data_IF_206533474578
#
_entry.id   IF_206533474578
#
_cell.length_a   1.000
_cell.length_b   1.000
_cell.length_c   1.000
_cell.angle_alpha   90.00
_cell.angle_beta   90.00
_cell.angle_gamma   90.00
#
_symmetry.space_group_name_H-M   'P 1'
#
loop_
_entity.id
_entity.type
_entity.pdbx_description
1 polymer ?
#
# COMPACT_ATOMS: atom_id res chain seq x y z
N UNK A 1 -40.06 -27.58 2.76
CA UNK A 1 -38.71 -27.03 3.65
C UNK A 1 -37.20 -27.29 2.63
N UNK A 2 -37.91 -26.75 1.01
CA UNK A 2 -36.76 -26.75 0.27
C UNK A 2 -36.22 -25.15 0.14
N UNK A 3 -37.19 -24.41 0.11
CA UNK A 3 -37.12 -22.92 -0.21
C UNK A 3 -36.56 -21.75 0.39
N UNK A 4 -36.23 -22.46 1.97
CA UNK A 4 -35.35 -21.71 3.18
C UNK A 4 -34.34 -21.79 2.69
N UNK A 5 -33.22 -22.97 2.71
CA UNK A 5 -32.01 -23.48 1.90
C UNK A 5 -31.43 -22.43 1.36
N UNK A 6 -32.29 -22.37 0.04
CA UNK A 6 -31.80 -21.40 -1.09
C UNK A 6 -31.34 -20.04 -0.86
N UNK A 7 -32.16 -19.26 0.10
CA UNK A 7 -32.05 -18.35 0.68
C UNK A 7 -31.28 -17.81 1.34
N UNK A 8 -30.74 -18.46 2.53
CA UNK A 8 -29.61 -18.70 3.41
C UNK A 8 -28.57 -18.97 2.33
N UNK A 9 -28.54 -19.65 1.46
CA UNK A 9 -27.37 -19.89 0.69
C UNK A 9 -26.76 -18.70 -0.22
N UNK A 10 -27.82 -18.00 -0.72
CA UNK A 10 -28.08 -16.49 -1.80
C UNK A 10 -27.36 -15.77 -0.91
N UNK A 11 -27.93 -15.74 0.63
CA UNK A 11 -27.19 -14.59 1.20
C UNK A 11 -25.76 -14.61 2.28
N UNK A 12 -25.05 -16.11 2.10
CA UNK A 12 -23.84 -16.13 2.41
C UNK A 12 -22.69 -16.20 1.07
N UNK A 13 -23.36 -16.29 -0.42
CA UNK A 13 -22.67 -16.25 -1.47
C UNK A 13 -22.15 -14.64 -1.55
N UNK A 14 -22.16 -13.50 -1.37
CA UNK A 14 -21.70 -12.41 -1.64
C UNK A 14 -20.38 -12.35 -0.50
N UNK A 15 -20.48 -12.90 0.60
CA UNK A 15 -19.36 -12.75 1.61
C UNK A 15 -18.12 -13.27 0.95
N UNK A 16 -18.27 -14.28 0.35
CA UNK A 16 -17.15 -15.36 -0.33
C UNK A 16 -16.54 -14.48 -1.39
N UNK A 17 -16.95 -13.64 -1.59
CA UNK A 17 -16.26 -12.93 -3.31
C UNK A 17 -15.24 -11.95 -3.01
N UNK A 18 -15.18 -10.90 -1.87
CA UNK A 18 -14.35 -10.31 -1.64
C UNK A 18 -12.75 -10.83 -0.75
N UNK A 19 -11.86 -11.23 -1.69
CA UNK A 19 -10.37 -11.15 -1.92
C UNK A 19 -10.26 -9.56 -1.79
N UNK A 20 -9.64 -9.17 -0.53
CA UNK A 20 -8.70 -7.80 -0.32
C UNK A 20 -7.74 -8.58 -0.73
N UNK A 21 -7.03 -7.35 -1.65
CA UNK A 21 -5.29 -7.73 -1.50
C UNK A 21 -4.80 -6.59 -1.26
N UNK A 22 -3.32 -6.63 -0.67
CA UNK A 22 -2.82 -5.85 0.85
C UNK A 22 -1.44 -5.49 0.07
N UNK A 23 -1.01 -4.22 -0.06
CA UNK A 23 0.36 -4.47 -0.32
C UNK A 23 0.79 -3.78 0.94
N UNK A 24 2.20 -4.14 1.99
CA UNK A 24 3.06 -3.47 2.25
C UNK A 24 4.50 -2.98 2.57
N UNK A 25 4.99 -2.43 2.53
CA UNK A 25 5.72 -1.77 2.71
C UNK A 25 6.28 -1.57 3.99
N UNK A 26 8.16 -2.03 3.79
CA UNK A 26 8.48 -1.24 4.87
C UNK A 26 10.00 -1.15 4.41
N UNK A 27 10.17 -0.15 5.33
CA UNK A 27 11.36 0.87 4.90
C UNK A 27 11.99 1.48 5.67
N UNK A 28 13.61 1.61 5.82
CA UNK A 28 14.44 1.85 7.41
C UNK A 28 15.42 2.84 6.56
N UNK A 29 15.46 4.09 7.54
CA UNK A 29 16.48 5.30 7.70
C UNK A 29 17.79 5.13 8.26
N UNK A 30 18.80 4.65 7.24
CA UNK A 30 20.19 4.59 8.15
C UNK A 30 20.63 5.47 8.41
N UNK A 31 20.80 6.47 8.06
CA UNK A 31 21.31 8.02 8.50
C UNK A 31 20.88 8.71 9.68
N UNK A 32 21.26 8.50 11.07
CA UNK A 32 20.17 9.02 12.02
C UNK A 32 20.33 10.54 12.08
N UNK A 33 20.70 11.19 11.64
CA UNK A 33 20.55 12.89 11.48
C UNK A 33 19.22 12.79 10.55
N UNK A 34 18.95 11.97 9.47
CA UNK A 34 17.39 12.61 8.83
C UNK A 34 16.60 13.01 10.00
N UNK A 35 15.87 13.84 9.48
CA UNK A 35 14.99 14.44 10.77
C UNK A 35 13.53 14.09 10.05
N UNK A 36 13.77 14.13 8.59
CA UNK A 36 12.14 14.01 8.27
C UNK A 36 11.75 13.26 7.11
N UNK A 37 10.79 12.29 7.00
CA UNK A 37 10.56 11.29 6.16
C UNK A 37 9.38 12.15 5.38
N UNK A 38 9.04 11.72 3.57
CA UNK A 38 7.49 11.63 3.42
C UNK A 38 7.61 10.81 2.21
N UNK A 39 6.23 10.19 2.26
CA UNK A 39 5.70 9.26 1.61
C UNK A 39 4.76 9.44 0.20
N UNK A 40 4.32 9.15 -0.65
CA UNK A 40 3.42 8.90 -1.42
C UNK A 40 2.88 7.71 -2.13
N UNK A 41 1.98 7.13 -2.71
CA UNK A 41 1.96 6.16 -3.16
C UNK A 41 1.12 6.51 -4.17
N UNK A 42 1.65 6.13 -5.65
CA UNK A 42 1.14 6.75 -6.76
C UNK A 42 0.36 5.19 -7.57
N UNK A 43 -1.08 5.52 -7.72
CA UNK A 43 -1.54 3.97 -8.71
C UNK A 43 -1.52 4.78 -10.50
N UNK A 44 -1.18 3.36 -10.96
CA UNK A 44 -0.57 3.54 -12.30
C UNK A 44 0.23 4.71 -12.68
N UNK A 45 -0.17 5.66 -13.68
CA UNK A 45 0.35 6.56 -13.95
C UNK A 45 -0.07 8.36 -13.74
N UNK A 46 -1.13 8.35 -12.53
CA UNK A 46 -1.29 9.19 -11.93
C UNK A 46 -0.81 9.86 -10.84
N UNK A 47 -1.08 10.86 -10.04
CA UNK A 47 -0.34 11.30 -9.29
C UNK A 47 -0.91 11.33 -7.43
N UNK A 48 0.10 10.84 -6.41
CA UNK A 48 -0.11 10.25 -5.74
C UNK A 48 0.03 12.26 -4.77
N UNK A 49 -0.79 12.26 -3.25
CA UNK A 49 0.01 13.09 -2.18
C UNK A 49 0.84 13.19 -1.42
N UNK A 50 2.23 13.65 -1.08
CA UNK A 50 2.54 13.52 -0.13
C UNK A 50 2.14 13.31 1.19
N UNK A 51 2.46 12.05 1.93
CA UNK A 51 2.14 11.84 3.27
C UNK A 51 3.40 12.31 3.96
N UNK A 52 3.67 13.39 5.04
CA UNK A 52 4.52 13.44 5.80
C UNK A 52 4.14 12.98 7.31
N UNK A 53 5.64 11.98 7.53
CA UNK A 53 5.94 10.97 8.55
C UNK A 53 6.90 12.02 9.37
N UNK A 54 6.75 12.44 10.53
CA UNK A 54 8.06 13.41 11.05
C UNK A 54 8.49 11.81 11.92
N UNK A 55 10.00 12.11 11.67
CA UNK A 55 10.74 10.78 12.59
C UNK A 55 10.75 11.32 13.53
N UNK A 56 10.07 10.73 14.33
CA UNK A 56 9.70 11.39 16.01
C UNK A 56 10.09 10.34 16.83
N UNK A 57 10.28 8.63 16.71
CA UNK A 57 10.39 7.72 17.51
C UNK A 57 10.74 6.05 16.78
N UNK A 58 10.90 6.30 15.52
CA UNK A 58 11.33 5.11 14.75
C UNK A 58 12.60 4.73 13.27
N UNK A 59 12.94 4.33 13.10
CA UNK A 59 13.86 4.00 12.49
C UNK A 59 13.56 3.00 11.21
N UNK A 60 12.48 2.00 12.01
CA UNK A 60 11.57 1.33 10.81
C UNK A 60 10.27 2.07 10.87
N UNK A 61 9.84 2.07 9.47
CA UNK A 61 8.40 3.14 8.51
C UNK A 61 7.91 1.66 7.89
N UNK A 62 6.57 1.74 8.23
CA UNK A 62 5.86 0.85 7.50
C UNK A 62 4.65 1.70 6.87
N UNK A 63 4.00 0.96 5.96
CA UNK A 63 2.58 1.87 5.16
C UNK A 63 1.93 0.28 4.70
N UNK A 64 0.86 0.10 4.72
CA UNK A 64 0.19 -0.95 4.50
C UNK A 64 -1.48 -0.16 3.22
N UNK A 65 -1.45 -0.84 2.32
CA UNK A 65 -2.30 0.11 1.65
C UNK A 65 -3.28 -1.36 0.97
N UNK A 66 -4.70 -1.51 1.14
CA UNK A 66 -5.35 -1.91 0.24
C UNK A 66 -5.52 -2.01 -1.16
N UNK A 67 -5.94 -2.74 -1.67
CA UNK A 67 -5.15 -2.52 -3.49
C UNK A 67 -6.49 -3.02 -4.39
N UNK A 68 -6.72 -2.76 -5.43
CA UNK A 68 -6.98 -3.44 -6.60
C UNK A 68 -6.86 -4.48 -7.56
N UNK A 69 -6.71 -5.04 -7.94
CA UNK A 69 -6.19 -6.07 -8.95
C UNK A 69 -6.09 -5.67 -10.41
N UNK A 70 -4.86 -6.13 -10.97
CA UNK A 70 -4.64 -5.61 -12.19
C UNK A 70 -4.25 -4.49 -12.25
N UNK A 71 -3.91 -3.07 -10.97
CA UNK A 71 -2.93 -2.31 -11.05
C UNK A 71 -1.74 -1.84 -10.70
N UNK A 72 -0.93 -0.98 -10.92
CA UNK A 72 0.64 -0.81 -10.58
C UNK A 72 0.76 0.28 -9.36
N UNK A 73 0.86 -0.24 -8.28
CA UNK A 73 1.55 0.72 -7.19
C UNK A 73 2.80 1.45 -6.85
N UNK A 74 3.02 2.35 -7.13
CA UNK A 74 4.37 2.48 -6.98
C UNK A 74 4.41 3.64 -5.17
N UNK A 75 5.42 3.54 -4.40
CA UNK A 75 5.73 3.99 -3.66
C UNK A 75 7.18 4.94 -3.63
N UNK A 76 6.68 5.81 -3.59
CA UNK A 76 8.23 6.97 -3.57
C UNK A 76 8.05 7.43 -2.21
N UNK A 77 9.21 7.22 -1.48
CA UNK A 77 9.97 7.76 0.03
C UNK A 77 11.27 9.26 -0.69
N UNK A 78 10.65 9.94 0.40
CA UNK A 78 12.29 10.42 0.46
C UNK A 78 12.46 11.22 2.03
N UNK A 79 13.88 11.55 2.07
CA UNK A 79 14.72 12.30 3.57
C UNK A 79 15.07 13.47 3.03
N UNK A 80 14.59 13.83 4.37
CA UNK A 80 15.21 15.18 4.48
C UNK A 80 16.11 15.50 6.32
N UNK A 81 17.12 16.40 6.03
CA UNK A 81 17.75 16.96 7.64
C UNK A 81 17.00 18.28 8.49
N UNK A 82 16.15 19.04 7.54
CA UNK A 82 15.67 20.28 7.77
C UNK A 82 14.06 20.32 7.27
N UNK A 83 13.57 19.57 6.39
CA UNK A 83 12.13 19.59 6.13
C UNK A 83 11.93 20.31 4.94
N UNK A 84 13.15 21.15 4.51
CA UNK A 84 12.77 22.27 3.50
C UNK A 84 13.30 21.74 1.89
N UNK A 85 14.65 20.57 2.08
CA UNK A 85 15.44 20.16 0.82
C UNK A 85 15.20 18.43 0.94
N UNK A 86 14.67 18.16 0.34
CA UNK A 86 14.56 16.87 -0.60
C UNK A 86 15.56 15.97 -1.01
N UNK A 87 15.56 14.59 -0.81
CA UNK A 87 16.62 13.92 -1.82
C UNK A 87 15.50 13.14 -2.88
N UNK A 88 16.41 12.92 -3.30
CA UNK A 88 15.88 12.49 -4.69
C UNK A 88 14.44 11.06 -4.22
N UNK A 89 13.87 10.87 -4.76
CA UNK A 89 12.10 9.53 -4.20
C UNK A 89 13.47 8.46 -5.19
N UNK A 90 13.42 7.57 -3.84
CA UNK A 90 13.33 5.92 -4.06
C UNK A 90 12.11 5.73 -4.22
N UNK A 91 11.76 4.36 -5.04
CA UNK A 91 11.20 3.93 -5.95
C UNK A 91 10.61 2.51 -5.46
N UNK A 92 9.93 1.98 -5.21
CA UNK A 92 9.12 0.64 -4.84
C UNK A 92 8.09 0.33 -5.70
N UNK A 93 7.76 -0.10 -6.35
CA UNK A 93 7.34 -0.58 -7.67
C UNK A 93 6.21 -1.91 -7.26
N UNK A 94 4.73 -2.05 -7.58
CA UNK A 94 4.01 -3.25 -7.37
C UNK A 94 3.26 -3.90 -8.46
N UNK A 95 3.75 -4.42 -8.62
CA UNK A 95 2.45 -4.96 -10.17
C UNK A 95 1.37 -6.07 -9.63
N UNK A 96 0.26 -5.72 -9.24
CA UNK A 96 -1.10 -6.22 -8.99
C UNK A 96 -1.77 -7.69 -9.93
N UNK A 97 -1.41 -7.50 -11.20
CA UNK A 97 -1.90 -8.08 -12.17
C UNK A 97 -1.24 -9.48 -11.60
N UNK A 98 -0.16 -9.45 -11.12
CA UNK A 98 0.76 -10.95 -10.82
C UNK A 98 -0.06 -11.70 -9.93
N UNK A 99 -0.83 -11.30 -9.23
CA UNK A 99 -1.66 -11.13 -7.87
C UNK A 99 -2.93 -12.79 -8.46
N UNK A 100 -3.38 -12.59 -10.04
CA UNK A 100 -3.81 -13.39 -10.31
C UNK A 100 -3.42 -14.82 -10.79
N UNK A 101 -2.00 -14.83 -11.03
CA UNK A 101 -1.27 -15.76 -11.12
C UNK A 101 -0.60 -17.16 -10.02
N UNK A 102 -1.01 -16.43 -8.82
CA UNK A 102 -0.17 -17.66 -7.73
C UNK A 102 -1.64 -17.85 -7.00
N UNK A 103 -2.98 -18.01 -7.66
CA UNK A 103 -4.08 -18.72 -7.42
C UNK A 103 -4.46 -19.94 -8.38
N UNK A 104 -3.47 -20.38 -9.04
CA UNK A 104 -4.04 -21.53 -9.78
C UNK A 104 -3.73 -22.74 -9.38
#
# INVERSE_FOLDING_TARGET
MKKSLLFVLALLLPALCFAEYKIAWIWRISDPKVAWVRYRVIEDKGTGNWEYVSRYDDSVMSFVLDVEKNKIYTLEVQDSYDGVWWSNSVLSEVDTSMFSMLNK
#
